data_IF_534013941879
#
_entry.id   IF_534013941879
#
_cell.length_a   1.000
_cell.length_b   1.000
_cell.length_c   1.000
_cell.angle_alpha   90.00
_cell.angle_beta   90.00
_cell.angle_gamma   90.00
#
_symmetry.space_group_name_H-M   'P 1'
#
loop_
_entity.id
_entity.type
_entity.pdbx_description
1 polymer ?
#
# COMPACT_ATOMS: atom_id res chain seq x y z
N UNK A 1 7.71 -41.53 4.91
CA UNK A 1 7.18 -40.45 6.31
C UNK A 1 7.60 -39.21 6.10
N UNK A 2 7.28 -38.14 6.22
CA UNK A 2 7.56 -36.95 6.00
C UNK A 2 8.22 -36.18 7.29
N UNK A 3 8.48 -36.99 8.51
CA UNK A 3 8.63 -36.57 9.79
C UNK A 3 7.84 -35.23 10.25
N UNK A 4 7.28 -34.31 9.61
CA UNK A 4 6.59 -32.91 10.06
C UNK A 4 5.31 -33.49 10.41
N UNK A 5 5.01 -32.56 11.20
CA UNK A 5 3.67 -32.77 11.64
C UNK A 5 2.73 -33.03 11.20
N UNK A 6 1.35 -33.86 11.89
CA UNK A 6 0.22 -34.35 10.98
C UNK A 6 -0.44 -33.22 9.90
N UNK A 7 -0.51 -33.84 8.65
CA UNK A 7 -1.15 -32.79 7.70
C UNK A 7 -2.29 -33.44 6.80
N UNK A 8 -2.90 -34.39 7.84
CA UNK A 8 -4.13 -34.80 7.35
C UNK A 8 -5.19 -33.85 6.94
N UNK A 9 -5.91 -33.67 5.79
CA UNK A 9 -5.58 -34.83 4.76
C UNK A 9 -5.29 -34.92 3.38
N UNK A 10 -4.09 -33.83 3.36
CA UNK A 10 -3.22 -33.89 2.26
C UNK A 10 -2.06 -34.82 2.95
N UNK A 11 -1.55 -35.28 1.52
CA UNK A 11 -0.23 -36.16 0.93
C UNK A 11 1.27 -35.09 1.56
N UNK A 12 1.88 -35.93 1.75
CA UNK A 12 3.51 -35.06 1.98
C UNK A 12 3.90 -33.84 0.99
N UNK A 13 3.56 -34.67 -0.36
CA UNK A 13 3.62 -33.75 -1.67
C UNK A 13 2.74 -32.53 -1.76
N UNK A 14 1.65 -32.56 -1.01
CA UNK A 14 1.15 -31.29 -1.11
C UNK A 14 0.74 -30.14 0.03
N UNK A 15 1.65 -30.67 1.12
CA UNK A 15 2.22 -30.13 2.57
C UNK A 15 3.19 -29.29 1.59
N UNK A 16 3.13 -27.52 1.71
CA UNK A 16 4.08 -26.52 1.63
C UNK A 16 4.79 -26.72 2.48
N UNK A 17 6.24 -26.85 1.60
CA UNK A 17 7.56 -26.61 3.20
C UNK A 17 7.54 -25.56 3.50
N UNK A 18 8.67 -25.26 4.49
CA UNK A 18 8.76 -24.35 5.39
C UNK A 18 9.55 -23.30 4.69
N UNK A 19 10.43 -23.37 3.53
CA UNK A 19 10.80 -22.38 2.85
C UNK A 19 9.76 -21.65 2.00
N UNK A 20 9.34 -22.36 1.17
CA UNK A 20 7.91 -21.89 0.31
C UNK A 20 6.83 -21.20 0.94
N UNK A 21 6.46 -21.25 2.67
CA UNK A 21 5.61 -20.94 3.30
C UNK A 21 6.47 -19.52 3.71
N UNK A 22 7.87 -19.76 3.50
CA UNK A 22 8.87 -18.24 4.24
C UNK A 22 8.77 -17.59 3.18
N UNK A 23 8.69 -17.71 1.72
CA UNK A 23 8.86 -17.18 0.83
C UNK A 23 7.29 -16.46 0.51
N UNK A 24 6.33 -17.50 0.66
CA UNK A 24 4.91 -17.01 0.56
C UNK A 24 4.78 -15.63 1.40
N UNK A 25 5.13 -15.99 2.58
CA UNK A 25 4.94 -14.75 4.00
C UNK A 25 5.82 -13.39 3.93
N UNK A 26 7.23 -13.49 2.97
CA UNK A 26 8.23 -12.52 2.31
C UNK A 26 7.26 -11.40 1.34
N UNK A 27 6.70 -12.06 0.64
CA UNK A 27 5.99 -11.66 -0.54
C UNK A 27 4.33 -11.07 0.05
N UNK A 28 3.82 -11.44 1.13
CA UNK A 28 2.75 -10.72 1.22
C UNK A 28 3.17 -9.62 2.37
N UNK A 29 3.88 -10.11 3.02
CA UNK A 29 4.75 -8.82 4.12
C UNK A 29 5.11 -7.67 3.34
N UNK A 30 5.72 -8.14 2.48
CA UNK A 30 6.39 -6.61 1.33
C UNK A 30 5.12 -6.25 0.93
N UNK A 31 3.99 -6.72 0.20
CA UNK A 31 2.66 -6.14 -0.36
C UNK A 31 2.25 -5.54 0.39
N UNK A 32 1.83 -6.12 1.92
CA UNK A 32 0.88 -5.35 2.65
C UNK A 32 2.33 -3.94 3.33
N UNK A 33 3.55 -3.76 3.28
CA UNK A 33 3.74 -2.78 3.51
C UNK A 33 4.01 -1.85 2.20
N UNK A 34 3.97 -2.25 0.95
CA UNK A 34 4.06 -1.15 -0.28
C UNK A 34 2.14 -0.21 -0.08
N UNK A 35 1.45 -0.81 0.51
CA UNK A 35 0.21 -0.19 1.22
C UNK A 35 0.09 0.73 1.86
N UNK A 36 1.18 0.62 3.11
CA UNK A 36 1.18 1.11 4.28
C UNK A 36 2.34 2.83 4.01
N UNK A 37 1.26 4.11 4.16
CA UNK A 37 2.06 5.14 4.47
C UNK A 37 2.48 5.76 5.93
N UNK A 38 3.35 6.44 5.83
CA UNK A 38 4.13 6.97 7.06
C UNK A 38 3.84 8.58 6.58
N UNK A 39 3.49 9.34 7.92
CA UNK A 39 3.51 10.29 7.81
C UNK A 39 4.63 11.05 7.88
N UNK A 40 5.29 11.87 7.06
CA UNK A 40 6.54 12.39 6.78
C UNK A 40 7.24 12.90 7.82
N UNK A 41 5.91 13.74 9.41
CA UNK A 41 6.65 14.58 10.16
C UNK A 41 6.77 13.84 11.40
N UNK A 42 5.59 13.12 11.72
CA UNK A 42 5.50 12.23 12.65
C UNK A 42 5.91 10.48 12.46
N UNK A 43 5.53 10.04 11.74
CA UNK A 43 6.14 8.99 11.42
C UNK A 43 5.21 7.71 11.47
N UNK A 44 3.81 8.11 12.45
CA UNK A 44 3.20 7.45 11.87
C UNK A 44 2.32 6.88 11.21
N UNK A 45 1.88 5.78 11.21
CA UNK A 45 1.64 4.59 10.04
C UNK A 45 0.25 4.71 9.91
N UNK A 46 -0.54 5.02 8.30
CA UNK A 46 -2.15 4.78 7.69
C UNK A 46 -2.22 4.59 6.68
N UNK A 47 -3.48 3.97 6.52
CA UNK A 47 -3.73 3.67 4.54
C UNK A 47 -5.13 4.42 4.62
N UNK A 48 -5.05 4.16 3.34
CA UNK A 48 -6.18 5.37 2.72
C UNK A 48 -7.06 4.39 2.40
N UNK A 49 -8.50 3.85 2.88
CA UNK A 49 -9.60 3.36 2.55
C UNK A 49 -10.20 3.75 1.36
N UNK A 50 -10.10 5.31 1.34
CA UNK A 50 -11.20 5.32 -0.21
C UNK A 50 -10.99 6.95 -0.49
N UNK A 51 -10.93 7.52 -1.46
CA UNK A 51 -11.67 8.93 -1.67
C UNK A 51 -10.23 9.91 -2.08
N UNK A 52 -10.59 11.41 -1.47
CA UNK A 52 -9.22 12.11 -1.73
C UNK A 52 -7.96 11.82 -1.39
N UNK A 53 -6.76 11.96 -1.96
CA UNK A 53 -5.41 12.09 -1.96
C UNK A 53 -4.70 12.60 -0.86
N UNK A 54 -5.14 14.27 -0.54
CA UNK A 54 -4.81 14.94 0.19
C UNK A 54 -5.11 14.41 1.70
N UNK A 55 -3.91 13.92 1.98
CA UNK A 55 -3.94 12.71 3.60
C UNK A 55 -3.83 14.01 4.98
N UNK A 56 -4.33 14.63 6.02
CA UNK A 56 -4.22 15.35 7.30
C UNK A 56 -4.09 14.16 8.13
N UNK A 57 -2.75 14.26 8.98
CA UNK A 57 -2.27 13.50 9.74
C UNK A 57 -2.90 13.91 11.08
N UNK A 58 -3.04 13.01 12.14
CA UNK A 58 -3.38 13.77 13.50
C UNK A 58 -2.45 14.72 14.44
N UNK A 59 -1.56 14.81 13.80
CA UNK A 59 0.14 15.66 13.95
C UNK A 59 -0.43 17.29 13.55
N UNK A 60 -0.84 17.54 12.62
CA UNK A 60 -1.56 18.32 11.57
C UNK A 60 -0.55 18.60 10.17
N UNK A 61 0.40 17.25 10.12
CA UNK A 61 0.89 17.29 8.93
C UNK A 61 0.05 16.94 7.82
N UNK A 62 0.09 17.54 6.38
CA UNK A 62 -0.99 17.40 5.03
C UNK A 62 0.36 16.98 4.05
N UNK A 63 -0.42 15.90 3.50
CA UNK A 63 0.79 15.21 2.68
C UNK A 63 -0.33 14.59 1.81
N UNK A 64 0.43 14.39 0.44
CA UNK A 64 0.07 13.59 -0.58
C UNK A 64 -0.03 12.50 -0.54
N UNK A 65 -0.95 11.06 -0.83
CA UNK A 65 -0.87 9.71 -0.67
C UNK A 65 0.00 9.09 -1.47
N UNK A 66 -0.34 9.53 -3.14
CA UNK A 66 1.13 8.89 -3.79
C UNK A 66 2.26 9.37 -3.92
N UNK A 67 2.82 10.30 -4.27
CA UNK A 67 3.87 10.94 -4.22
C UNK A 67 5.04 11.14 -2.72
N UNK A 68 3.93 11.05 -1.49
CA UNK A 68 4.23 11.00 -0.15
C UNK A 68 5.04 12.34 0.23
N UNK A 69 5.46 13.45 -1.03
CA UNK A 69 5.57 14.24 -0.55
C UNK A 69 4.44 15.62 0.73
N UNK A 70 5.42 16.56 1.28
CA UNK A 70 4.52 17.33 2.55
C UNK A 70 3.66 18.39 1.48
N UNK A 71 2.73 18.87 1.49
CA UNK A 71 2.13 19.44 0.68
C UNK A 71 1.04 20.52 1.79
N UNK A 72 1.12 21.48 1.17
CA UNK A 72 0.50 22.65 2.12
C UNK A 72 -1.72 22.94 1.40
N UNK A 73 -1.84 22.72 0.67
CA UNK A 73 -3.23 22.38 0.03
C UNK A 73 -3.59 21.41 -1.20
N UNK A 74 -4.43 21.70 -1.95
CA UNK A 74 -5.30 21.39 -3.17
C UNK A 74 -4.26 21.38 -4.21
N UNK A 75 -3.29 22.59 -4.50
CA UNK A 75 -2.84 22.99 -5.65
C UNK A 75 -1.60 21.96 -6.19
N UNK A 76 -1.48 20.83 -5.40
CA UNK A 76 -0.68 19.71 -5.77
C UNK A 76 -1.71 18.72 -6.68
N UNK A 77 -3.01 18.93 -6.67
CA UNK A 77 -3.42 17.98 -7.54
C UNK A 77 -4.36 18.31 -8.50
N UNK A 78 -4.17 17.53 -9.78
CA UNK A 78 -5.23 18.04 -10.68
C UNK A 78 -7.05 17.69 -9.68
N UNK A 79 -7.43 18.69 -10.70
CA UNK A 79 -8.77 19.31 -10.09
C UNK A 79 -9.91 18.30 -11.29
N UNK A 80 -11.02 17.81 -10.95
CA UNK A 80 -11.60 16.97 -11.46
C UNK A 80 -12.70 18.10 -12.34
N UNK A 81 -12.19 17.80 -14.05
CA UNK A 81 -12.68 18.72 -15.07
C UNK A 81 -11.42 19.41 -15.91
N UNK A 82 -10.38 19.52 -14.92
CA UNK A 82 -9.33 20.80 -15.49
C UNK A 82 -7.95 19.55 -16.52
N UNK A 83 -7.12 20.28 -17.67
CA UNK A 83 -6.59 19.41 -17.83
C UNK A 83 -5.33 18.81 -17.37
N UNK A 84 -5.01 17.87 -17.30
CA UNK A 84 -4.36 16.89 -17.07
C UNK A 84 -2.92 17.56 -17.01
N UNK A 85 -2.80 17.56 -15.35
CA UNK A 85 -1.38 18.39 -15.61
C UNK A 85 0.35 17.27 -15.28
N UNK A 86 0.80 17.16 -15.68
CA UNK A 86 2.42 15.97 -15.85
C UNK A 86 2.69 16.20 -14.57
N UNK A 87 2.91 17.51 -14.06
CA UNK A 87 3.62 17.62 -12.32
C UNK A 87 2.56 17.72 -11.30
N UNK A 88 1.06 17.02 -11.58
CA UNK A 88 0.49 17.27 -10.34
C UNK A 88 -0.36 15.74 -10.31
N UNK A 89 -0.34 15.95 -9.41
CA UNK A 89 -1.08 14.17 -8.70
C UNK A 89 -2.71 13.94 -9.05
N UNK A 90 -3.12 12.80 -9.10
CA UNK A 90 -4.74 13.12 -9.11
C UNK A 90 -5.48 12.87 -7.93
N UNK A 91 -6.41 14.40 -7.80
CA UNK A 91 -7.30 14.56 -5.93
C UNK A 91 -7.90 13.23 -6.33
N UNK A 92 -8.37 12.39 -6.82
CA UNK A 92 -9.58 11.39 -6.43
C UNK A 92 -9.04 10.22 -7.31
N UNK A 93 -8.97 8.92 -6.39
CA UNK A 93 -8.55 7.35 -7.12
C UNK A 93 -9.10 6.56 -6.33
N UNK A 94 -9.48 5.59 -6.96
CA UNK A 94 -10.10 4.44 -6.60
C UNK A 94 -8.74 3.65 -5.47
N UNK A 95 -9.18 3.07 -4.82
CA UNK A 95 -8.09 1.98 -3.86
C UNK A 95 -7.41 1.27 -4.80
N UNK A 96 -8.44 0.24 -5.79
CA UNK A 96 -7.91 -0.31 -6.83
C UNK A 96 -6.56 0.08 -7.66
N UNK A 97 -6.74 1.13 -8.16
CA UNK A 97 -5.43 1.77 -8.91
C UNK A 97 -4.61 2.02 -8.33
N UNK A 98 -4.65 2.36 -6.68
CA UNK A 98 -3.68 2.66 -6.15
C UNK A 98 -3.08 1.59 -5.43
N UNK A 99 -3.83 0.06 -4.90
CA UNK A 99 -2.44 -0.71 -4.95
C UNK A 99 -2.00 -1.43 -6.02
N UNK A 100 -2.69 -1.50 -7.02
CA UNK A 100 -2.15 -1.80 -8.07
C UNK A 100 -0.42 -1.12 -8.87
N UNK A 101 -0.83 -0.07 -8.18
CA UNK A 101 0.83 1.33 -8.41
C UNK A 101 1.78 1.06 -7.71
N UNK A 102 0.94 0.63 -6.14
CA UNK A 102 1.92 0.31 -5.33
C UNK A 102 2.55 -0.43 -5.11
N UNK A 103 1.94 -1.77 -5.55
CA UNK A 103 2.87 -3.29 -5.53
C UNK A 103 3.81 -3.10 -6.74
N UNK A 104 3.75 -2.57 -7.75
CA UNK A 104 4.87 -2.58 -8.91
C UNK A 104 6.05 -1.88 -8.96
N UNK A 105 5.81 -0.75 -7.85
CA UNK A 105 7.03 0.14 -7.82
C UNK A 105 8.14 -0.25 -6.60
#
# INVERSE_FOLDING_TARGET
KCHKDSHIPLRCNEVENDDQARARKYIEDEMTKALIRECYKCKKSFIKIDGCNKMTCTCGAKMCYICRKPITDYNHFNSPGDTVMPNKCPLYSTNRLLHVDAVKA
#
